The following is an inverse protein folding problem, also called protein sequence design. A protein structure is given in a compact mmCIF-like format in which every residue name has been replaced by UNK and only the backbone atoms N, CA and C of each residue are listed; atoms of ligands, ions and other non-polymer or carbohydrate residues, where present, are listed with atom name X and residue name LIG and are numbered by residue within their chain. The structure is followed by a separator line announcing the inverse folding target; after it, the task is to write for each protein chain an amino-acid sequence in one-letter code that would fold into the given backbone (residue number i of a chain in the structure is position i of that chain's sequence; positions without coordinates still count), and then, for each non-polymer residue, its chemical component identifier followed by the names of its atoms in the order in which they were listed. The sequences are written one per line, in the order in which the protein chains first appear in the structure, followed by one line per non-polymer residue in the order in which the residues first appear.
data_IF_538966982344
#
_entry.id   IF_538966982344
#
_cell.length_a   1.000
_cell.length_b   1.000
_cell.length_c   1.000
_cell.angle_alpha   90.00
_cell.angle_beta   90.00
_cell.angle_gamma   90.00
#
_symmetry.space_group_name_H-M   'P 1'
#
loop_
_entity.id
_entity.type
_entity.pdbx_description
1 polymer ?
#
# COMPACT_ATOMS: atom_id res chain seq x y z
N UNK A 1 3.01 3.35 13.60
CA UNK A 1 2.52 4.70 13.68
C UNK A 1 3.03 4.41 15.27
N UNK A 2 3.94 5.06 15.82
CA UNK A 2 4.01 4.96 17.50
C UNK A 2 2.83 5.75 18.24
N UNK A 3 2.28 6.68 17.62
CA UNK A 3 0.86 7.26 17.99
C UNK A 3 0.07 5.76 18.42
N UNK A 4 -0.46 5.15 17.27
CA UNK A 4 -1.44 4.15 18.04
C UNK A 4 -0.60 3.19 18.76
N UNK A 5 0.21 3.17 18.95
CA UNK A 5 0.70 2.02 20.68
C UNK A 5 0.64 2.84 21.87
N UNK A 6 1.16 3.97 21.66
CA UNK A 6 0.98 4.64 23.07
C UNK A 6 -0.64 4.88 23.38
N UNK A 7 -1.82 5.03 22.32
CA UNK A 7 -2.95 5.05 22.31
C UNK A 7 -3.56 4.28 23.38
N UNK A 8 -3.07 2.67 22.91
CA UNK A 8 -3.21 1.53 23.37
C UNK A 8 -2.79 1.28 24.57
N UNK A 9 -1.58 1.59 25.19
CA UNK A 9 -0.91 1.71 26.44
C UNK A 9 -1.80 2.40 27.58
N UNK A 10 -2.36 3.99 26.75
CA UNK A 10 -2.88 4.95 27.73
C UNK A 10 -4.56 4.47 27.92
N UNK A 11 -4.85 3.40 27.46
CA UNK A 11 -6.14 2.59 27.57
C UNK A 11 -6.27 0.95 27.86
N UNK A 12 -4.76 0.46 28.40
CA UNK A 12 -4.54 -0.67 29.20
C UNK A 12 -5.13 -1.52 28.44
N UNK A 13 -4.57 -1.41 26.72
CA UNK A 13 -5.15 -2.41 25.74
C UNK A 13 -4.24 -3.00 25.21
N UNK A 14 -4.26 -4.32 24.61
CA UNK A 14 -3.71 -5.16 23.70
C UNK A 14 -4.05 -5.48 22.34
N UNK A 15 -3.14 -5.43 21.18
CA UNK A 15 -3.85 -6.12 19.95
C UNK A 15 -4.05 -7.04 19.85
N UNK A 16 -5.44 -7.21 19.46
CA UNK A 16 -6.82 -7.90 19.67
C UNK A 16 -6.25 -9.32 18.90
N UNK A 17 -5.40 -8.88 17.48
CA UNK A 17 -4.96 -10.33 16.35
C UNK A 17 -3.56 -10.07 16.39
N UNK A 18 -2.76 -9.90 17.21
CA UNK A 18 -1.65 -10.04 16.69
C UNK A 18 -0.58 -10.51 15.51
N UNK A 19 -0.87 -11.85 15.82
CA UNK A 19 -0.73 -12.95 14.67
C UNK A 19 -1.70 -12.48 13.42
N UNK A 20 -2.45 -11.75 13.20
CA UNK A 20 -2.54 -11.24 11.90
C UNK A 20 -2.52 -9.66 11.50
N UNK A 21 -1.57 -9.66 12.82
CA UNK A 21 -0.62 -8.08 12.17
C UNK A 21 0.63 -8.40 11.60
N UNK A 22 0.68 -7.59 10.59
CA UNK A 22 2.32 -8.16 10.26
C UNK A 22 2.49 -7.02 9.61
N UNK A 23 4.32 -6.81 10.48
CA UNK A 23 4.75 -5.46 9.63
C UNK A 23 5.50 -5.32 8.70
N UNK A 24 5.61 -4.72 7.72
CA UNK A 24 6.06 -3.80 6.73
C UNK A 24 7.57 -3.17 6.92
N UNK A 25 8.48 -4.04 7.25
CA UNK A 25 9.98 -2.87 7.21
C UNK A 25 10.92 -3.63 6.20
N UNK A 26 11.93 -2.65 5.58
CA UNK A 26 12.73 -2.72 4.07
C UNK A 26 13.97 -2.90 5.01
N UNK A 27 14.45 -3.81 5.40
CA UNK A 27 15.53 -3.65 6.27
C UNK A 27 17.24 -3.14 5.12
N UNK A 28 16.99 -3.26 4.43
CA UNK A 28 17.99 -3.05 3.28
C UNK A 28 18.87 -1.99 3.58
N UNK A 29 18.12 -0.87 4.28
CA UNK A 29 18.46 0.70 4.08
C UNK A 29 19.28 0.86 5.57
N UNK A 30 19.14 -0.07 6.53
CA UNK A 30 19.77 -0.04 7.94
C UNK A 30 21.72 0.34 8.14
N UNK A 31 22.42 -0.64 6.94
CA UNK A 31 23.12 -0.15 6.72
C UNK A 31 24.18 1.22 6.03
N UNK A 32 23.20 1.69 5.58
CA UNK A 32 23.34 3.01 4.97
C UNK A 32 22.84 4.37 5.59
N UNK A 33 22.51 4.19 6.85
CA UNK A 33 21.70 5.10 7.64
C UNK A 33 22.88 5.42 8.71
N UNK A 34 23.20 6.82 9.01
CA UNK A 34 24.43 6.68 10.15
C UNK A 34 23.10 6.77 11.45
N UNK A 35 24.02 5.72 12.80
CA UNK A 35 23.29 5.78 13.56
C UNK A 35 22.34 6.96 14.48
N UNK A 36 23.06 7.97 14.06
CA UNK A 36 22.90 9.23 15.02
C UNK A 36 21.57 9.82 14.10
N UNK A 37 21.02 9.15 12.59
CA UNK A 37 19.66 9.57 12.41
C UNK A 37 18.73 9.62 13.10
N UNK A 38 18.18 10.34 12.73
CA UNK A 38 16.20 10.42 13.64
C UNK A 38 15.79 8.92 13.01
N UNK A 39 15.99 8.30 12.12
CA UNK A 39 15.56 7.39 11.25
C UNK A 39 15.69 6.73 12.50
N UNK A 40 16.52 6.21 12.54
CA UNK A 40 16.94 5.08 13.35
C UNK A 40 16.62 4.60 14.66
N UNK A 41 16.00 5.60 15.24
CA UNK A 41 15.55 6.36 16.84
C UNK A 41 13.86 5.76 16.35
N UNK A 42 13.23 6.28 15.10
CA UNK A 42 12.05 5.63 14.54
C UNK A 42 11.50 4.34 14.80
N UNK A 43 12.99 3.76 14.07
CA UNK A 43 13.14 2.25 13.73
C UNK A 43 13.05 1.40 14.98
N UNK A 44 13.99 1.61 15.97
CA UNK A 44 13.73 0.78 17.50
C UNK A 44 12.56 1.48 18.08
N UNK A 45 12.18 2.15 18.17
CA UNK A 45 10.53 2.55 19.06
C UNK A 45 9.88 1.78 18.48
N UNK A 46 9.89 1.55 16.41
CA UNK A 46 9.00 0.54 15.73
C UNK A 46 8.96 -0.86 16.24
N UNK A 47 10.01 -1.61 16.39
CA UNK A 47 10.77 -2.49 16.74
C UNK A 47 10.12 -2.89 18.30
N UNK A 48 10.22 -2.09 19.42
CA UNK A 48 10.23 -2.23 20.60
C UNK A 48 8.34 -2.23 20.94
N UNK A 49 8.02 -1.42 20.00
CA UNK A 49 6.11 -1.43 19.79
C UNK A 49 5.74 -2.71 19.42
N UNK A 50 6.77 -3.28 18.35
CA UNK A 50 6.50 -5.04 17.98
C UNK A 50 6.98 -5.83 18.99
N UNK A 51 7.50 -5.75 19.22
CA UNK A 51 8.00 -6.56 20.39
C UNK A 51 6.94 -6.65 21.93
N UNK A 52 6.81 -5.83 22.59
CA UNK A 52 5.73 -4.78 23.09
C UNK A 52 4.10 -5.57 23.53
N UNK A 53 4.01 -5.44 22.34
CA UNK A 53 2.54 -6.02 21.76
C UNK A 53 2.49 -7.64 21.04
N UNK A 54 3.48 -8.28 21.19
CA UNK A 54 4.02 -9.59 20.62
C UNK A 54 3.42 -9.30 18.93
N UNK A 55 3.63 -8.37 18.52
CA UNK A 55 3.69 -8.52 16.74
C UNK A 55 4.87 -8.98 16.02
N UNK A 56 4.61 -9.76 15.22
CA UNK A 56 5.91 -10.55 14.39
C UNK A 56 6.27 -9.57 13.55
N UNK A 57 7.53 -9.05 12.88
CA UNK A 57 8.39 -8.40 12.01
C UNK A 57 8.52 -9.10 11.04
N UNK A 58 8.29 -8.37 9.50
CA UNK A 58 8.77 -9.50 8.88
C UNK A 58 9.55 -8.46 7.50
N UNK A 59 9.91 -9.27 6.47
CA UNK A 59 10.93 -8.29 5.69
C UNK A 59 10.37 -7.89 4.53
N UNK A 60 10.70 -6.75 4.34
CA UNK A 60 9.99 -5.86 2.85
C UNK A 60 9.57 -6.63 1.28
N UNK A 61 10.46 -8.19 1.41
CA UNK A 61 10.85 -8.99 0.06
C UNK A 61 9.35 -9.54 0.47
N UNK A 62 9.15 -9.91 -0.79
CA UNK A 62 7.27 -10.67 -0.87
C UNK A 62 7.84 -12.05 -0.03
N UNK A 63 8.67 -12.46 0.40
CA UNK A 63 8.65 -13.59 0.95
C UNK A 63 9.03 -13.19 2.84
N UNK A 64 8.10 -13.45 3.41
CA UNK A 64 8.11 -13.90 5.21
C UNK A 64 7.80 -15.27 4.54
N UNK A 65 9.44 -15.64 4.96
CA UNK A 65 9.80 -17.40 5.12
C UNK A 65 8.86 -18.17 4.45
N UNK A 66 8.19 -18.17 3.16
CA UNK A 66 7.10 -18.35 2.34
C UNK A 66 5.57 -18.42 2.89
N UNK A 67 5.14 -17.59 3.46
CA UNK A 67 3.55 -17.30 3.67
C UNK A 67 3.76 -16.10 2.55
N UNK A 68 2.31 -15.88 1.95
CA UNK A 68 1.84 -14.19 1.76
C UNK A 68 0.99 -14.47 2.58
N UNK A 69 1.24 -12.18 2.84
CA UNK A 69 0.39 -11.92 3.88
C UNK A 69 -1.12 -11.60 2.93
N UNK A 70 -1.26 -11.87 1.58
CA UNK A 70 -2.64 -11.73 1.20
C UNK A 70 -2.53 -13.00 0.23
N UNK A 71 -3.99 -13.00 0.01
CA UNK A 71 -4.70 -14.37 -0.83
C UNK A 71 -5.99 -13.92 -1.20
N UNK A 72 -6.19 -14.31 -2.62
CA UNK A 72 -7.80 -13.96 -3.34
C UNK A 72 -9.27 -14.08 -2.04
N UNK A 73 -9.71 -13.46 -1.84
CA UNK A 73 -11.12 -13.46 -1.42
C UNK A 73 -11.11 -12.45 0.17
N UNK A 74 -9.60 -12.00 1.04
CA UNK A 74 -9.23 -12.05 2.17
C UNK A 74 -9.76 -9.83 1.83
N UNK A 75 -9.81 -9.77 3.09
CA UNK A 75 -10.05 -8.16 3.21
C UNK A 75 -9.06 -7.86 4.44
N UNK A 76 -7.91 -6.51 3.77
CA UNK A 76 -6.80 -6.44 4.02
C UNK A 76 -7.25 -4.55 4.66
N UNK A 77 -6.46 -4.16 5.77
CA UNK A 77 -6.07 -2.92 6.07
C UNK A 77 -4.71 -2.36 5.80
N UNK A 78 -4.19 -1.85 5.78
CA UNK A 78 -2.60 -1.10 5.41
C UNK A 78 -2.81 0.17 5.09
N UNK A 79 -1.36 0.17 4.97
CA UNK A 79 -1.25 1.49 4.28
C UNK A 79 -1.32 2.51 2.97
N UNK A 80 -2.15 3.26 3.05
CA UNK A 80 -2.47 3.80 1.45
C UNK A 80 -2.31 3.89 0.36
N UNK A 81 -0.56 3.48 0.63
CA UNK A 81 0.61 3.31 -0.85
C UNK A 81 0.49 2.09 -1.41
N UNK A 82 -0.03 0.92 -0.60
CA UNK A 82 0.33 -0.50 -0.65
C UNK A 82 -0.99 -1.00 -1.38
N UNK A 83 -2.00 -0.45 -0.95
CA UNK A 83 -3.74 -0.81 -1.12
C UNK A 83 -3.64 -1.54 -2.93
N UNK A 84 -3.35 -0.94 -3.96
CA UNK A 84 -3.50 -1.21 -5.24
C UNK A 84 -2.73 -2.90 -5.47
N UNK A 85 -1.51 -2.64 -5.04
CA UNK A 85 -0.44 -3.91 -4.77
C UNK A 85 -1.27 -5.20 -4.70
N UNK A 86 -2.33 -5.34 -3.35
CA UNK A 86 -2.83 -6.68 -2.99
C UNK A 86 -4.08 -6.43 -3.73
N UNK A 87 -4.86 -5.48 -4.41
CA UNK A 87 -6.41 -5.31 -5.06
C UNK A 87 -5.84 -6.33 -6.46
N UNK A 88 -4.69 -6.27 -7.06
CA UNK A 88 -4.44 -7.25 -8.06
C UNK A 88 -4.59 -8.72 -7.92
N UNK A 89 -4.54 -8.96 -6.89
CA UNK A 89 -4.64 -10.44 -5.83
C UNK A 89 -6.14 -10.81 -5.77
N UNK A 90 -6.93 -9.80 -6.28
CA UNK A 90 -8.44 -10.19 -5.51
C UNK A 90 -8.61 -9.69 -4.32
N UNK A 91 -7.99 -9.36 -3.51
CA UNK A 91 -7.82 -8.72 -1.91
C UNK A 91 -8.73 -7.53 -2.07
N UNK A 92 -9.35 -7.52 -1.03
CA UNK A 92 -10.05 -6.44 -0.68
C UNK A 92 -9.48 -5.57 0.41
N UNK A 93 -8.32 -4.79 -0.59
CA UNK A 93 -7.34 -4.11 0.48
C UNK A 93 -7.69 -2.05 1.06
N UNK A 94 -7.98 -2.36 2.12
CA UNK A 94 -8.45 -0.87 2.15
C UNK A 94 -7.44 0.30 3.20
N UNK A 95 -6.87 1.20 2.31
CA UNK A 95 -5.69 2.25 2.96
C UNK A 95 -6.25 2.53 4.55
N UNK A 96 -6.01 2.56 5.44
CA UNK A 96 -6.12 3.16 6.64
C UNK A 96 -5.13 4.29 7.13
N UNK A 97 -5.80 5.36 8.17
CA UNK A 97 -5.10 6.26 8.38
C UNK A 97 -4.59 6.28 9.67
N UNK A 98 -3.40 7.12 10.50
CA UNK A 98 -3.06 6.79 11.70
C UNK A 98 -3.91 6.71 13.01
N UNK A 99 -4.89 7.36 12.68
CA UNK A 99 -6.17 7.17 13.89
C UNK A 99 -7.04 6.03 13.94
N UNK A 100 -7.19 5.84 12.74
CA UNK A 100 -7.79 4.09 12.51
C UNK A 100 -6.79 3.05 12.60
N UNK A 101 -5.64 3.10 12.68
CA UNK A 101 -4.52 1.36 13.45
C UNK A 101 -4.78 1.56 14.82
N UNK A 102 -5.23 2.29 15.60
CA UNK A 102 -5.37 2.25 16.67
C UNK A 102 -6.67 1.28 16.39
N UNK A 103 -7.45 1.80 15.91
CA UNK A 103 -9.23 0.94 16.29
C UNK A 103 -8.96 -0.28 15.55
N UNK A 104 -8.18 -0.49 14.44
CA UNK A 104 -8.22 -1.80 14.25
C UNK A 104 -6.99 -2.65 14.77
N UNK A 105 -6.14 -2.64 15.74
CA UNK A 105 -5.21 -3.02 16.53
C UNK A 105 -6.07 -3.35 17.57
N UNK A 106 -6.64 -2.86 18.09
CA UNK A 106 -7.86 -2.85 18.89
C UNK A 106 -8.86 -3.70 18.91
N UNK A 107 -9.24 -3.71 18.12
CA UNK A 107 -10.46 -4.42 17.99
C UNK A 107 -10.84 -5.18 16.66
N UNK A 108 -9.56 -5.16 15.48
CA UNK A 108 -9.97 -6.11 14.27
C UNK A 108 -11.00 -5.31 13.52
N UNK A 109 -11.61 -4.29 13.73
CA UNK A 109 -12.88 -3.52 12.97
C UNK A 109 -12.36 -2.36 12.31
N UNK A 110 -12.80 -2.34 11.28
CA UNK A 110 -12.82 -0.22 10.75
C UNK A 110 -13.98 -0.16 10.71
N UNK A 111 -14.85 1.13 10.97
CA UNK A 111 -15.86 2.01 11.11
C UNK A 111 -15.41 2.63 9.68
N UNK A 112 -16.42 2.61 8.52
CA UNK A 112 -16.23 3.61 7.36
C UNK A 112 -17.98 3.10 6.80
N UNK A 113 -17.96 4.42 5.96
CA UNK A 113 -18.84 3.96 5.14
C UNK A 113 -18.69 3.26 4.11
N UNK A 114 -19.93 2.52 3.47
CA UNK A 114 -19.68 1.78 3.06
C UNK A 114 -19.20 2.19 1.20
N UNK A 115 -18.01 1.59 0.31
CA UNK A 115 -17.88 2.50 -0.95
C UNK A 115 -19.24 2.02 -1.74
N UNK A 116 -19.76 3.15 -2.88
CA UNK A 116 -20.00 2.71 -3.87
C UNK A 116 -19.67 1.73 -4.97
N UNK A 117 -20.03 0.85 -5.75
CA UNK A 117 -19.13 -0.10 -6.60
C UNK A 117 -18.97 0.06 -8.34
N UNK A 118 -17.65 0.73 -8.49
CA UNK A 118 -17.53 1.18 -10.01
C UNK A 118 -16.81 0.27 -10.65
N UNK A 119 -17.42 0.02 -11.69
CA UNK A 119 -16.56 -0.83 -12.57
C UNK A 119 -15.80 -0.36 -13.95
N UNK A 120 -14.66 -0.07 -14.20
CA UNK A 120 -13.79 0.31 -15.54
C UNK A 120 -13.52 -0.80 -16.11
N UNK A 121 -13.80 -1.10 -17.63
CA UNK A 121 -13.65 -1.93 -18.65
C UNK A 121 -12.97 -1.62 -19.39
N UNK A 122 -11.67 -2.29 -19.55
CA UNK A 122 -10.52 -1.94 -21.05
C UNK A 122 -10.82 -3.34 -22.22
N UNK A 123 -11.46 -2.61 -23.28
CA UNK A 123 -11.41 -3.77 -23.97
C UNK A 123 -10.71 -3.46 -25.55
N UNK A 124 -10.47 -4.88 -26.19
CA UNK A 124 -9.73 -4.52 -27.37
C UNK A 124 -8.29 -4.86 -27.11
N UNK A 125 -7.96 -4.16 -28.65
CA UNK A 125 -6.02 -4.35 -28.60
C UNK A 125 -5.15 -3.64 -28.58
N UNK A 126 -4.65 -3.88 -27.83
CA UNK A 126 -3.42 -2.41 -26.87
C UNK A 126 -2.54 -2.51 -28.21
N UNK A 127 -2.33 -1.71 -28.31
CA UNK A 127 -1.19 -1.21 -29.84
C UNK A 127 0.44 -1.49 -29.20
N UNK A 128 0.80 -1.94 -30.12
CA UNK A 128 2.16 -2.23 -29.89
C UNK A 128 3.48 -1.55 -29.22
N UNK A 129 3.55 -1.66 -28.20
CA UNK A 129 4.95 -0.92 -27.46
C UNK A 129 3.96 0.10 -26.63
N UNK A 130 2.90 -0.38 -26.16
CA UNK A 130 1.87 0.12 -25.20
C UNK A 130 1.75 -1.12 -23.46
N UNK A 131 1.51 -0.10 -22.73
CA UNK A 131 1.79 -1.35 -21.47
C UNK A 131 0.74 -1.15 -20.80
N UNK A 132 0.30 -1.50 -19.15
CA UNK A 132 0.12 -0.68 -18.19
C UNK A 132 0.01 0.72 -17.75
N UNK A 133 1.28 1.28 -17.85
CA UNK A 133 1.61 2.47 -17.89
C UNK A 133 0.38 3.32 -18.70
N UNK A 134 0.23 2.66 -19.80
CA UNK A 134 -0.41 4.06 -20.55
C UNK A 134 -1.91 3.56 -20.74
N UNK A 135 -2.12 2.77 -20.79
CA UNK A 135 -3.44 2.28 -19.66
C UNK A 135 -4.35 3.47 -18.43
N UNK A 136 -3.02 3.53 -17.44
CA UNK A 136 -2.65 4.53 -16.38
C UNK A 136 -3.20 5.56 -17.14
N UNK A 137 -2.24 5.87 -17.48
CA UNK A 137 -2.28 7.58 -18.17
C UNK A 137 -3.73 7.96 -18.43
N UNK A 138 -4.26 7.30 -19.31
CA UNK A 138 -5.29 7.18 -20.25
C UNK A 138 -6.65 6.98 -19.08
N UNK A 139 -6.66 6.58 -18.37
CA UNK A 139 -7.45 6.61 -17.30
C UNK A 139 -7.51 7.52 -16.29
N UNK A 140 -6.55 8.06 -16.37
CA UNK A 140 -6.76 9.68 -15.00
C UNK A 140 -6.68 10.59 -15.83
N UNK A 141 -6.53 10.77 -17.45
CA UNK A 141 -7.38 11.43 -18.42
C UNK A 141 -8.46 12.06 -18.79
N UNK A 142 -9.22 10.62 -18.48
CA UNK A 142 -10.21 10.52 -18.77
C UNK A 142 -11.31 10.45 -17.60
N UNK A 143 -10.64 9.93 -16.22
CA UNK A 143 -11.87 10.02 -14.71
C UNK A 143 -11.42 10.99 -14.61
N UNK A 144 -9.94 12.14 -14.35
CA UNK A 144 -9.59 12.63 -13.22
C UNK A 144 -9.39 12.40 -12.48
N UNK A 145 -8.39 13.22 -11.72
CA UNK A 145 -7.69 12.33 -9.85
C UNK A 145 -9.11 12.58 -8.75
N UNK A 146 -10.19 12.80 -9.29
CA UNK A 146 -10.94 12.83 -8.23
C UNK A 146 -12.57 11.88 -8.27
N UNK A 147 -12.49 11.39 -10.10
CA UNK A 147 -13.88 10.94 -10.69
C UNK A 147 -14.20 9.34 -9.67
N UNK A 148 -13.60 8.91 -9.52
CA UNK A 148 -13.66 7.98 -8.68
C UNK A 148 -13.99 7.90 -6.97
N UNK A 149 -14.11 9.39 -6.68
CA UNK A 149 -14.06 9.65 -5.08
C UNK A 149 -15.19 8.85 -4.35
N UNK A 150 -15.20 7.80 -3.54
CA UNK A 150 -16.17 7.37 -2.67
C UNK A 150 -16.55 5.84 -3.40
N UNK A 151 -16.21 5.19 -4.66
CA UNK A 151 -16.85 4.32 -4.93
C UNK A 151 -15.06 2.99 -4.45
N UNK A 152 -15.53 1.91 -4.58
CA UNK A 152 -14.11 0.91 -4.89
C UNK A 152 -14.72 0.00 -6.31
N UNK A 153 -13.45 0.14 -6.94
CA UNK A 153 -13.44 0.10 -8.33
C UNK A 153 -12.60 -1.43 -8.43
N UNK A 154 -13.53 -2.02 -9.25
CA UNK A 154 -13.32 -3.44 -10.20
C UNK A 154 -12.43 -3.21 -11.91
N UNK A 155 -11.69 -3.34 -12.05
CA UNK A 155 -10.52 -3.57 -12.88
C UNK A 155 -10.97 -4.62 -13.87
N UNK A 156 -11.63 -4.60 -15.16
CA UNK A 156 -11.78 -5.94 -15.99
C UNK A 156 -11.46 -5.36 -17.60
N UNK A 157 -12.33 -6.08 -18.11
CA UNK A 157 -12.41 -6.16 -20.01
C UNK A 157 -10.84 -7.14 -20.25
N UNK A 158 -11.00 -7.35 -21.38
CA UNK A 158 -10.18 -8.40 -22.35
C UNK A 158 -8.79 -8.19 -22.21
N UNK A 159 -8.43 -6.61 -21.94
CA UNK A 159 -7.06 -5.99 -22.23
C UNK A 159 -6.13 -5.79 -20.76
N UNK A 160 -7.02 -5.91 -19.83
CA UNK A 160 -6.73 -6.06 -18.15
C UNK A 160 -6.29 -6.88 -17.74
N UNK A 161 -7.20 -7.84 -18.37
CA UNK A 161 -6.97 -9.44 -17.85
C UNK A 161 -5.83 -9.85 -19.39
N UNK A 162 -5.73 -9.66 -20.06
CA UNK A 162 -4.39 -10.19 -20.96
C UNK A 162 -2.77 -9.69 -20.28
N UNK A 163 -3.00 -8.66 -18.91
CA UNK A 163 -1.87 -8.08 -18.49
C UNK A 163 -1.02 -9.20 -17.93
N UNK A 164 0.27 -9.35 -17.57
CA UNK A 164 0.50 -10.08 -16.44
C UNK A 164 0.38 -9.53 -15.19
N UNK A 165 0.73 -10.44 -13.85
CA UNK A 165 0.75 -9.51 -12.82
C UNK A 165 1.18 -8.00 -12.42
N UNK A 166 2.81 -8.04 -12.78
CA UNK A 166 3.18 -6.85 -12.85
C UNK A 166 2.42 -5.28 -13.50
N UNK A 167 1.64 -5.57 -14.35
CA UNK A 167 0.43 -4.78 -15.10
C UNK A 167 -0.56 -4.86 -14.31
N UNK A 168 -1.14 -5.85 -13.99
CA UNK A 168 -2.21 -5.81 -13.01
C UNK A 168 -2.24 -4.60 -11.63
N UNK A 169 -1.02 -4.89 -11.12
CA UNK A 169 -0.71 -4.26 -10.14
C UNK A 169 -0.70 -3.24 -10.13
N UNK A 170 0.16 -2.37 -11.53
CA UNK A 170 -0.03 -1.46 -12.02
C UNK A 170 -1.52 -0.66 -12.09
N UNK A 171 -2.14 -1.51 -12.93
CA UNK A 171 -3.59 -1.15 -13.19
C UNK A 171 -4.34 -0.80 -11.91
N UNK A 172 -4.29 -1.51 -10.53
CA UNK A 172 -4.55 -1.58 -9.12
C UNK A 172 -4.37 -0.60 -8.75
N UNK A 173 -2.88 -0.05 -8.93
CA UNK A 173 -2.56 1.46 -7.73
C UNK A 173 -3.51 2.71 -8.66
N UNK A 174 -3.89 2.45 -9.54
CA UNK A 174 -4.54 3.67 -10.22
C UNK A 174 -5.49 4.16 -9.56
N UNK A 175 -6.55 3.12 -8.91
CA UNK A 175 -7.49 3.24 -7.91
C UNK A 175 -6.95 4.30 -7.13
N UNK A 176 -5.92 4.78 -6.44
CA UNK A 176 -5.88 6.13 -5.99
C UNK A 176 -5.68 7.01 -6.25
N UNK A 177 -4.89 7.16 -7.42
CA UNK A 177 -4.60 8.15 -8.74
C UNK A 177 -5.90 8.93 -8.83
N UNK A 178 -6.91 8.21 -8.94
CA UNK A 178 -8.71 8.41 -9.29
C UNK A 178 -9.50 8.76 -8.36
N UNK A 179 -9.23 8.86 -7.41
CA UNK A 179 -9.19 8.94 -5.94
C UNK A 179 -10.16 7.90 -5.42
N UNK A 180 -10.60 7.02 -6.03
CA UNK A 180 -11.12 5.31 -4.94
C UNK A 180 -10.04 4.94 -3.94
N UNK A 181 -11.17 4.62 -2.90
CA UNK A 181 -11.20 3.68 -1.72
C UNK A 181 -10.07 2.49 -2.24
N UNK A 182 -9.92 2.16 -3.21
CA UNK A 182 -9.53 0.80 -3.59
C UNK A 182 -9.80 0.65 -5.37
N UNK A 183 -8.92 -0.30 -5.28
CA UNK A 183 -9.15 -1.17 -6.61
C UNK A 183 -8.96 -2.61 -6.77
N UNK A 184 -9.72 -3.58 -7.70
CA UNK A 184 -9.85 -4.88 -7.40
C UNK A 184 -9.66 -5.53 -9.25
N UNK A 185 -8.67 -6.21 -9.20
CA UNK A 185 -9.08 -7.16 -10.81
C UNK A 185 -9.59 -8.82 -9.88
N UNK A 186 -10.46 -9.17 -10.65
CA UNK A 186 -10.76 -10.82 -10.32
C UNK A 186 -9.92 -11.38 -10.49
N UNK A 187 -9.29 -12.36 -9.39
CA UNK A 187 -8.36 -13.81 -9.58
C UNK A 187 -8.70 -14.54 -10.75
N UNK A 188 -7.94 -15.13 -11.77
CA UNK A 188 -7.72 -16.42 -12.51
C UNK A 188 -6.51 -16.88 -12.24
N UNK A 189 -6.49 -17.92 -13.26
CA UNK A 189 -5.34 -18.96 -14.06
C UNK A 189 -4.03 -18.00 -13.78
N UNK A 190 -3.63 -16.61 -14.14
CA UNK A 190 -2.54 -15.93 -14.24
C UNK A 190 -1.97 -15.80 -12.75
N UNK A 191 -2.94 -15.35 -11.96
CA UNK A 191 -3.72 -15.40 -10.75
C UNK A 191 -2.70 -16.70 -9.89
N UNK A 192 -3.40 -17.28 -10.07
CA UNK A 192 -2.90 -18.63 -9.39
C UNK A 192 -1.74 -19.36 -9.49
N UNK A 193 -1.14 -18.62 -11.30
CA UNK A 193 -0.12 -19.59 -11.00
C UNK A 193 1.19 -18.68 -10.49
N UNK A 194 1.16 -17.64 -10.82
CA UNK A 194 2.12 -16.08 -10.40
C UNK A 194 2.31 -16.64 -8.83
N UNK A 195 1.01 -17.04 -7.87
CA UNK A 195 1.14 -17.23 -6.47
C UNK A 195 1.62 -18.74 -6.11
N UNK A 196 1.22 -19.54 -7.38
CA UNK A 196 2.28 -21.53 -6.79
C UNK A 196 3.40 -21.28 -7.14
N UNK A 197 4.09 -20.00 -8.12
CA UNK A 197 5.47 -20.20 -8.71
C UNK A 197 6.02 -19.63 -7.67
N UNK A 198 5.65 -18.60 -7.07
CA UNK A 198 6.11 -17.84 -5.50
C UNK A 198 6.75 -19.00 -4.27
N UNK A 199 5.64 -19.89 -4.45
CA UNK A 199 6.10 -20.74 -3.03
C UNK A 199 5.06 -21.26 -2.30
N UNK A 200 4.02 -20.32 -2.28
CA UNK A 200 2.51 -19.93 -1.51
C UNK A 200 2.27 -21.18 -1.62
N UNK A 201 1.65 -22.12 -2.35
CA UNK A 201 0.64 -22.96 -2.00
C UNK A 201 0.85 -23.98 -1.22
N UNK A 202 2.78 -24.41 -1.13
CA UNK A 202 3.01 -25.05 -0.32
C UNK A 202 2.90 -24.88 0.91
N UNK A 203 3.07 -23.75 1.49
CA UNK A 203 3.36 -22.88 2.67
C UNK A 203 2.31 -22.31 3.52
N UNK A 204 1.17 -21.77 2.30
CA UNK A 204 0.12 -20.96 3.07
C UNK A 204 -0.93 -22.55 3.43
N UNK A 205 -0.77 -23.45 3.06
CA UNK A 205 -1.87 -24.84 2.89
C UNK A 205 -2.95 -24.70 1.69
N UNK A 206 -2.36 -23.57 0.89
CA UNK A 206 -3.43 -23.92 -0.30
C UNK A 206 -3.81 -25.34 -1.03
N UNK A 207 -5.08 -25.50 -1.04
CA UNK A 207 -5.32 -27.26 -1.39
C UNK A 207 -6.25 -26.57 -2.62
N UNK A 208 -7.13 -28.01 -3.04
CA UNK A 208 -7.77 -27.70 -4.02
C UNK A 208 -8.74 -26.64 -3.71
N UNK A 209 -10.12 -27.12 -2.45
CA UNK A 209 -10.76 -26.40 -1.90
C UNK A 209 -10.38 -24.78 -2.01
N UNK A 210 -9.27 -24.23 -1.82
CA UNK A 210 -8.67 -23.07 -1.72
C UNK A 210 -8.92 -22.44 -3.12
N UNK A 211 -8.58 -23.48 -4.12
CA UNK A 211 -8.61 -22.93 -5.63
C UNK A 211 -10.02 -22.85 -6.24
N UNK A 212 -10.45 -23.44 -6.07
CA UNK A 212 -12.14 -23.80 -6.17
C UNK A 212 -13.02 -22.49 -5.47
N UNK A 213 -12.75 -22.16 -4.23
CA UNK A 213 -13.14 -20.65 -3.91
C UNK A 213 -12.64 -19.48 -4.57
N UNK A 214 -11.27 -19.83 -5.19
CA UNK A 214 -10.98 -18.31 -5.76
C UNK A 214 -11.23 -18.04 -6.96
N UNK A 215 -12.06 -19.44 -7.79
CA UNK A 215 -12.38 -19.47 -9.20
C UNK A 215 -14.11 -18.94 -8.88
N UNK A 216 -14.15 -18.67 -8.20
CA UNK A 216 -16.11 -18.37 -7.44
C UNK A 216 -15.68 -16.23 -7.28
N UNK A 217 -14.62 -16.19 -7.64
CA UNK A 217 -14.29 -14.89 -6.71
C UNK A 217 -14.34 -14.15 -8.20
N UNK A 218 -15.58 -13.68 -8.88
CA UNK A 218 -15.73 -12.92 -10.10
C UNK A 218 -17.17 -12.25 -9.87
N UNK A 219 -16.71 -10.95 -10.89
CA UNK A 219 -18.17 -10.35 -11.18
C UNK A 219 -18.96 -11.00 -12.49
N UNK A 220 -20.24 -12.04 -11.87
CA UNK A 220 -20.77 -12.75 -13.19
C UNK A 220 -21.71 -11.18 -14.07
N UNK A 221 -22.68 -12.06 -14.82
CA UNK A 221 -23.74 -10.78 -15.47
C UNK A 221 -24.77 -10.31 -14.58
N UNK A 222 -24.56 -10.73 -13.71
CA UNK A 222 -26.00 -10.60 -12.87
C UNK A 222 -25.20 -9.03 -11.52
N UNK A 223 -24.11 -9.48 -11.58
CA UNK A 223 -23.34 -8.08 -10.81
C UNK A 223 -24.05 -6.67 -11.23
N UNK A 224 -24.53 -6.08 -10.28
CA UNK A 224 -24.94 -4.49 -10.78
C UNK A 224 -23.71 -3.64 -9.61
N UNK A 225 -23.43 -2.98 -10.40
CA UNK A 225 -22.49 -1.62 -10.32
C UNK A 225 -23.57 0.05 -9.73
N UNK A 226 -23.02 0.52 -8.80
CA UNK A 226 -23.17 2.11 -8.99
C UNK A 226 -23.18 2.50 -10.11
N UNK A 227 -22.27 2.62 -10.99
CA UNK A 227 -21.17 3.19 -12.17
C UNK A 227 -20.41 1.99 -13.31
N UNK A 228 -20.55 2.22 -14.39
CA UNK A 228 -19.71 1.37 -15.40
C UNK A 228 -19.22 2.39 -16.38
N UNK A 229 -18.09 2.62 -16.54
CA UNK A 229 -16.84 3.06 -17.80
C UNK A 229 -16.28 2.25 -18.34
N UNK A 230 -16.45 2.05 -19.74
CA UNK A 230 -15.83 1.41 -20.89
C UNK A 230 -15.18 2.42 -21.47
N UNK A 231 -14.07 1.74 -22.06
CA UNK A 231 -12.77 2.20 -22.87
C UNK A 231 -12.21 1.17 -23.85
N UNK A 232 -12.15 1.89 -24.89
CA UNK A 232 -11.50 0.98 -26.17
C UNK A 232 -9.63 1.30 -26.21
N UNK A 233 -9.17 0.20 -25.80
CA UNK A 233 -7.79 -0.31 -25.55
C UNK A 233 -7.09 0.10 -27.09
N UNK A 234 -7.60 0.37 -28.18
CA UNK A 234 -7.38 1.26 -29.50
C UNK A 234 -6.99 2.59 -29.17
N UNK A 235 -7.94 2.93 -28.58
CA UNK A 235 -8.02 4.65 -28.10
C UNK A 235 -7.07 4.77 -27.17
N UNK A 236 -6.07 4.33 -26.87
CA UNK A 236 -5.13 4.39 -25.83
C UNK A 236 -3.87 4.72 -26.79
N UNK A 237 -3.33 6.15 -26.41
CA UNK A 237 -1.89 6.71 -26.97
C UNK A 237 -0.76 6.27 -25.80
N UNK A 238 0.70 6.65 -26.51
CA UNK A 238 1.40 6.38 -25.40
C UNK A 238 1.74 7.82 -24.78
N UNK A 239 1.51 7.40 -23.56
CA UNK A 239 1.23 8.70 -22.62
C UNK A 239 2.70 9.28 -21.85
N UNK A 240 2.97 10.24 -21.58
CA UNK A 240 4.13 11.16 -21.52
C UNK A 240 4.31 11.97 -19.94
N UNK A 241 2.77 11.56 -19.34
CA UNK A 241 2.57 11.88 -17.88
C UNK A 241 3.38 11.84 -17.14
N UNK A 242 4.48 12.25 -16.18
CA UNK A 242 4.99 12.57 -14.96
C UNK A 242 4.41 12.24 -14.02
N UNK A 243 3.61 11.16 -13.28
CA UNK A 243 3.32 10.85 -12.12
C UNK A 243 3.92 11.79 -10.72
N UNK A 244 3.30 12.54 -10.87
CA UNK A 244 3.71 13.87 -9.22
C UNK A 244 3.33 14.79 -10.30
N UNK A 245 3.79 15.41 -11.61
CA UNK A 245 4.50 17.11 -12.20
C UNK A 245 2.79 18.07 -11.79
N UNK A 246 1.91 17.61 -11.44
CA UNK A 246 0.90 18.74 -10.87
C UNK A 246 0.82 19.43 -9.77
N UNK A 247 1.89 19.11 -9.10
CA UNK A 247 2.65 20.12 -8.26
C UNK A 247 4.02 20.69 -8.42
N UNK A 248 4.84 19.58 -9.20
CA UNK A 248 6.36 20.61 -9.91
C UNK A 248 5.83 21.33 -10.83
N UNK A 249 5.11 21.39 -11.62
CA UNK A 249 4.93 22.61 -12.68
C UNK A 249 4.22 23.76 -11.90
N UNK A 250 3.81 24.15 -10.69
CA UNK A 250 3.02 25.28 -10.32
C UNK A 250 3.65 25.82 -9.27
N UNK A 251 4.84 25.51 -8.33
CA UNK A 251 5.52 26.19 -7.96
C UNK A 251 7.04 26.33 -7.37
N UNK A 252 7.54 27.65 -6.98
CA UNK A 252 8.74 28.90 -7.10
C UNK A 252 10.02 27.15 -6.51
N UNK A 253 11.03 27.48 -6.88
CA UNK A 253 12.31 27.12 -6.45
C UNK A 253 12.50 27.47 -4.72
N UNK A 254 12.60 25.97 -4.53
CA UNK A 254 12.89 25.57 -2.75
C UNK A 254 13.97 25.73 -3.19
N UNK A 255 14.30 26.62 -1.90
CA UNK A 255 15.96 26.95 -1.43
C UNK A 255 15.95 26.00 -0.35
N UNK A 256 16.72 25.27 -0.37
CA UNK A 256 17.49 24.00 0.71
C UNK A 256 17.72 24.90 2.16
N UNK A 257 16.94 25.07 2.88
CA UNK A 257 17.43 25.52 4.46
C UNK A 257 17.99 24.51 5.28
N UNK A 258 19.76 24.55 5.43
CA UNK A 258 20.21 23.40 6.58
C UNK A 258 19.36 23.48 7.38
N UNK A 259 19.08 22.42 8.24
CA UNK A 259 18.82 22.69 10.29
C UNK A 259 20.18 21.89 10.17
N UNK A 260 20.52 22.81 11.21
CA UNK A 260 21.97 22.12 12.25
C UNK A 260 21.48 21.25 13.65
N UNK A 261 21.66 20.39 14.60
CA UNK A 261 21.02 19.57 15.39
C UNK A 261 22.30 19.43 16.03
N UNK A 262 22.68 20.20 17.23
CA UNK A 262 24.12 19.70 18.03
C UNK A 262 24.10 18.47 18.66
N UNK A 263 25.55 18.49 18.37
CA UNK A 263 25.86 16.81 18.58
C UNK A 263 25.76 16.56 20.24
N UNK A 264 26.05 17.46 21.21
CA UNK A 264 27.03 16.74 22.36
C UNK A 264 25.73 16.15 23.52
N UNK A 265 24.60 16.35 23.11
CA UNK A 265 23.13 15.76 24.31
C UNK A 265 22.77 14.28 23.49
N UNK A 266 23.62 14.07 22.68
CA UNK A 266 23.24 12.25 22.02
C UNK A 266 24.22 11.27 23.03
N UNK A 267 25.52 11.97 23.48
CA UNK A 267 26.26 10.56 23.99
C UNK A 267 25.94 9.88 25.23
N UNK A 268 25.07 10.47 25.92
CA UNK A 268 25.04 9.86 27.17
C UNK A 268 23.92 9.31 27.55
N UNK A 269 23.12 9.52 26.41
CA UNK A 269 21.21 9.10 26.95
C UNK A 269 20.56 7.65 26.25
N UNK A 270 21.35 6.90 26.08
CA UNK A 270 21.25 5.47 25.39
C UNK A 270 20.82 4.42 26.02
N UNK A 271 20.31 4.34 27.59
CA UNK A 271 19.73 3.15 28.42
C UNK A 271 18.66 4.09 29.06
N UNK A 272 17.98 5.19 28.93
CA UNK A 272 16.89 5.36 29.58
C UNK A 272 15.40 5.64 28.45
N UNK A 273 14.48 4.72 29.07
CA UNK A 273 13.19 4.40 28.67
C UNK A 273 12.16 6.29 28.86
N UNK A 274 12.93 6.64 29.47
CA UNK A 274 12.30 8.36 30.10
C UNK A 274 13.01 8.98 29.27
N UNK A 275 14.53 8.82 28.78
CA UNK A 275 14.90 9.81 27.73
C UNK A 275 13.84 9.69 25.98
N UNK A 276 13.78 8.43 26.17
CA UNK A 276 13.13 8.01 24.92
C UNK A 276 11.61 8.88 24.90
N UNK A 277 10.91 9.32 26.09
CA UNK A 277 9.47 9.24 26.50
C UNK A 277 10.12 11.02 26.23
N UNK A 278 10.97 11.36 26.84
CA UNK A 278 10.73 12.93 26.81
C UNK A 278 11.15 13.77 25.47
N UNK A 279 11.76 13.16 24.51
CA UNK A 279 11.81 13.40 23.13
C UNK A 279 10.36 13.43 21.78
N UNK A 280 9.40 12.83 22.96
CA UNK A 280 8.21 12.82 22.05
C UNK A 280 7.52 13.94 21.42
N UNK A 281 7.68 14.99 22.02
CA UNK A 281 7.38 16.83 21.26
C UNK A 281 8.18 16.79 20.06
N UNK A 282 9.61 16.29 19.53
CA UNK A 282 9.87 15.95 18.46
C UNK A 282 10.04 15.46 17.34
N UNK A 283 9.45 14.34 17.82
CA UNK A 283 9.13 13.22 17.46
C UNK A 283 7.68 14.12 16.49
N UNK A 284 6.75 14.50 17.22
CA UNK A 284 5.37 14.85 16.58
C UNK A 284 5.70 16.19 15.78
N UNK A 285 6.95 16.80 15.77
CA UNK A 285 7.33 18.18 14.84
C UNK A 285 7.47 17.94 13.74
N UNK A 286 8.75 16.21 13.80
CA UNK A 286 9.26 15.77 12.61
C UNK A 286 7.83 15.35 12.09
N UNK A 287 7.19 13.98 12.23
CA UNK A 287 6.15 13.56 12.03
C UNK A 287 4.92 14.69 10.99
N UNK A 288 4.56 16.05 11.86
CA UNK A 288 4.04 16.74 11.25
C UNK A 288 4.48 17.63 10.49
N UNK A 289 6.02 17.74 10.21
CA UNK A 289 6.91 18.30 8.95
C UNK A 289 6.56 17.41 7.49
N UNK A 290 5.68 18.14 7.00
CA UNK A 290 5.87 17.46 5.57
C UNK A 290 6.85 17.57 4.93
N UNK A 291 8.26 17.25 5.63
CA UNK A 291 9.77 17.29 4.55
C UNK A 291 9.72 15.70 4.52
N UNK A 292 8.83 15.33 3.53
CA UNK A 292 9.39 14.15 2.23
C UNK A 292 10.46 14.71 1.57
N UNK A 293 11.86 14.52 2.06
CA UNK A 293 12.63 13.75 0.95
C UNK A 293 12.33 12.83 0.20
N UNK A 294 12.43 13.22 -1.11
CA UNK A 294 12.10 12.42 -2.49
C UNK A 294 13.86 12.34 -2.02
N UNK A 295 14.09 10.68 -2.01
CA UNK A 295 14.93 10.26 -2.25
C UNK A 295 15.51 10.08 -4.33
N UNK A 296 15.23 11.09 -4.41
CA UNK A 296 15.92 11.14 -6.37
C UNK A 296 17.31 9.83 -6.41
N UNK A 297 16.72 8.08 -6.26
CA UNK A 297 17.48 7.33 -6.68
C UNK A 297 17.81 7.34 -8.38
N UNK A 298 18.63 8.10 -8.87
CA UNK A 298 19.14 7.99 -10.13
C UNK A 298 20.15 7.82 -9.99
N UNK A 299 20.73 7.13 -10.79
CA UNK A 299 22.44 6.21 -11.11
C UNK A 299 21.88 4.70 -10.87
N UNK A 300 22.48 3.83 -11.68
CA UNK A 300 23.08 3.75 -13.25
C UNK A 300 23.24 2.40 -13.60
N UNK A 301 22.68 2.33 -14.84
CA UNK A 301 23.30 1.24 -15.81
C UNK A 301 22.70 -0.30 -15.65
#
# INVERSE_FOLDING_TARGET
SPGAFDALRGRDMHVFRAKQTHVLHEQEHKSLIPTSDPICFQLDLFNKNCSDFGIEMATQHVKYDGRILASPGQTIVCDPVHTGNLGAFGVIAIGIKQAQVEQVLAFQCLSMQKPKTMKIEVNGKLRKGLGAKDINQHLISEISASGARGYFVEFGGDTIQSLDMGGRIEICNVSREIGAEGGIIAPDELTFDYLKERGIAEKTGIDEDHLDFWKTLFSDESSVFDEVLEFDAEDIMPGTYVIGASKLLSSESFKQVPVSCERTSIIEGYKDTEYIISQKSSIEVFERSQAYKTFNGVHSL
#
